data_IF_534196018304
#
_entry.id   IF_534196018304
#
_cell.length_a   1.000
_cell.length_b   1.000
_cell.length_c   1.000
_cell.angle_alpha   90.00
_cell.angle_beta   90.00
_cell.angle_gamma   90.00
#
_symmetry.space_group_name_H-M   'P 1'
#
loop_
_entity.id
_entity.type
_entity.pdbx_description
1 polymer ?
#
# COMPACT_ATOMS: atom_id res chain seq x y z
N UNK A 1 38.73 -9.05 14.45
CA UNK A 1 38.03 -9.68 14.31
C UNK A 1 36.37 -8.90 15.17
N UNK A 2 36.52 -8.50 16.07
CA UNK A 2 35.05 -8.00 16.82
C UNK A 2 34.25 -7.18 15.84
N UNK A 3 34.80 -6.65 15.10
CA UNK A 3 34.66 -5.49 13.75
C UNK A 3 33.97 -6.24 12.89
N UNK A 4 34.97 -7.18 12.03
CA UNK A 4 33.83 -8.34 11.08
C UNK A 4 32.91 -9.32 11.68
N UNK A 5 32.59 -9.83 13.02
CA UNK A 5 31.41 -10.14 13.28
C UNK A 5 30.47 -9.00 13.59
N UNK A 6 30.95 -8.18 13.83
CA UNK A 6 29.56 -7.05 14.01
C UNK A 6 29.00 -6.60 12.55
N UNK A 7 30.12 -6.59 11.65
CA UNK A 7 29.89 -6.30 9.65
C UNK A 7 28.73 -7.72 9.88
N UNK A 8 29.33 -8.71 9.70
CA UNK A 8 28.69 -10.12 9.42
C UNK A 8 27.21 -10.06 10.07
N UNK A 9 27.08 -10.19 11.11
CA UNK A 9 25.91 -10.06 12.40
C UNK A 9 24.55 -8.80 11.37
N UNK A 10 24.95 -7.81 11.53
CA UNK A 10 24.52 -6.78 10.86
C UNK A 10 23.73 -7.30 9.39
N UNK A 11 24.64 -7.96 8.11
CA UNK A 11 24.57 -8.73 7.46
C UNK A 11 23.13 -9.57 6.90
N UNK A 12 23.56 -10.50 8.13
CA UNK A 12 22.73 -11.77 8.43
C UNK A 12 21.22 -10.90 8.62
N UNK A 13 20.87 -10.13 9.84
CA UNK A 13 19.80 -9.73 9.95
C UNK A 13 18.81 -9.12 8.52
N UNK A 14 20.17 -7.96 7.89
CA UNK A 14 19.21 -7.57 6.74
C UNK A 14 18.82 -8.51 5.88
N UNK A 15 19.74 -9.61 5.65
CA UNK A 15 19.34 -11.01 4.54
C UNK A 15 18.15 -11.01 5.40
N UNK A 16 17.83 -11.64 6.35
CA UNK A 16 16.92 -12.03 6.94
C UNK A 16 15.88 -11.68 6.64
N UNK A 17 15.16 -10.05 6.90
CA UNK A 17 14.22 -9.04 6.87
C UNK A 17 13.93 -9.17 5.27
N UNK A 18 15.10 -9.24 4.36
CA UNK A 18 14.94 -9.61 3.03
C UNK A 18 14.14 -10.72 2.69
N UNK A 19 14.49 -11.74 3.56
CA UNK A 19 14.35 -13.33 2.92
C UNK A 19 12.34 -12.89 3.30
N UNK A 20 12.28 -12.28 4.70
CA UNK A 20 10.73 -12.42 5.47
C UNK A 20 9.81 -11.56 3.99
N UNK A 21 10.42 -10.13 3.34
CA UNK A 21 9.78 -9.41 2.45
C UNK A 21 9.99 -10.08 1.05
N UNK A 22 10.84 -10.77 0.94
CA UNK A 22 10.57 -12.00 -0.49
C UNK A 22 9.36 -12.66 -0.13
N UNK A 23 9.89 -13.25 0.84
CA UNK A 23 8.65 -14.64 0.99
C UNK A 23 7.08 -13.95 1.58
N UNK A 24 7.18 -12.80 2.18
CA UNK A 24 5.74 -12.40 1.84
C UNK A 24 5.01 -11.82 0.71
N UNK A 25 5.86 -11.48 -0.34
CA UNK A 25 5.61 -10.92 -1.55
C UNK A 25 4.99 -12.57 -2.41
N UNK A 26 6.06 -13.64 -2.53
CA UNK A 26 5.33 -14.64 -3.12
C UNK A 26 3.96 -15.18 -2.69
N UNK A 27 4.00 -14.83 -1.04
CA UNK A 27 2.59 -15.75 -0.80
C UNK A 27 1.57 -14.75 -0.80
N UNK A 28 1.93 -13.60 -1.79
CA UNK A 28 0.26 -12.88 -1.85
C UNK A 28 0.75 -12.52 -3.38
N UNK A 29 1.27 -13.50 -4.00
CA UNK A 29 0.93 -13.73 -5.84
C UNK A 29 -0.03 -12.76 -5.90
N UNK A 30 -0.95 -14.34 -5.90
CA UNK A 30 -2.29 -14.18 -6.48
C UNK A 30 -3.20 -13.35 -5.35
N UNK A 31 -2.82 -12.47 -4.49
CA UNK A 31 -3.72 -11.61 -3.84
C UNK A 31 -4.21 -10.50 -4.63
N UNK A 32 -5.18 -10.14 -4.98
CA UNK A 32 -5.86 -8.77 -5.57
C UNK A 32 -5.82 -7.42 -4.86
N UNK A 33 -5.04 -6.76 -5.52
CA UNK A 33 -4.88 -5.44 -4.98
C UNK A 33 -3.51 -5.43 -4.00
N UNK A 34 -2.85 -6.64 -3.98
CA UNK A 34 -0.99 -5.81 -3.42
C UNK A 34 -0.23 -5.62 -3.96
N UNK A 35 0.39 -4.47 -3.25
CA UNK A 35 1.70 -4.15 -3.62
C UNK A 35 3.17 -4.51 -2.95
N UNK A 36 3.65 -4.86 -3.81
CA UNK A 36 5.00 -5.54 -3.66
C UNK A 36 5.90 -4.68 -2.36
N UNK A 37 6.10 -4.99 -1.27
CA UNK A 37 7.38 -4.65 -1.01
C UNK A 37 8.64 -5.01 -1.33
N UNK A 38 9.67 -3.66 -1.15
CA UNK A 38 11.11 -3.74 -1.54
C UNK A 38 11.93 -3.23 -0.17
N UNK A 39 12.84 -4.14 0.04
CA UNK A 39 13.88 -3.50 1.05
C UNK A 39 15.01 -3.03 0.74
N UNK A 40 15.33 -1.30 0.50
CA UNK A 40 16.27 -1.54 0.83
C UNK A 40 17.57 -0.83 1.67
N UNK A 41 18.97 -1.00 1.42
CA UNK A 41 19.72 -0.71 2.58
C UNK A 41 20.91 0.21 2.42
N UNK A 42 20.90 1.22 3.57
CA UNK A 42 22.14 1.71 3.95
C UNK A 42 22.97 1.44 4.34
N UNK A 43 24.80 2.05 3.81
CA UNK A 43 25.93 1.79 5.05
C UNK A 43 25.97 2.28 6.34
N UNK A 44 26.52 1.50 7.30
CA UNK A 44 26.74 2.41 8.29
C UNK A 44 28.00 3.16 8.52
N UNK A 45 27.77 4.16 9.33
CA UNK A 45 29.02 5.26 9.23
C UNK A 45 30.33 4.37 8.80
N UNK A 46 31.34 4.98 8.17
CA UNK A 46 33.33 4.31 8.08
C UNK A 46 33.91 4.95 9.71
N UNK A 47 34.40 4.29 9.92
CA UNK A 47 35.28 4.42 10.18
C UNK A 47 36.89 4.69 10.23
N UNK A 48 37.28 6.18 10.42
CA UNK A 48 38.44 6.40 9.38
C UNK A 48 40.34 5.92 10.48
N UNK A 49 40.53 5.27 9.23
CA UNK A 49 41.82 4.66 9.91
C UNK A 49 42.90 5.24 9.82
N UNK A 50 42.74 6.32 8.68
CA UNK A 50 43.73 7.15 8.40
C UNK A 50 43.40 8.62 7.92
N UNK A 51 43.77 9.49 8.05
CA UNK A 51 43.36 11.40 7.28
C UNK A 51 44.24 11.24 5.72
N UNK A 52 43.47 11.43 4.54
CA UNK A 52 43.93 11.39 3.72
C UNK A 52 45.32 12.73 3.96
N UNK A 53 46.29 12.27 2.91
CA UNK A 53 47.36 14.05 3.26
C UNK A 53 47.46 14.25 1.86
N UNK A 54 47.46 15.26 1.38
CA UNK A 54 48.33 15.77 0.43
C UNK A 54 49.62 15.40 0.20
N UNK A 55 50.43 15.33 -1.01
CA UNK A 55 51.58 15.16 -1.07
C UNK A 55 52.69 16.66 -1.03
N UNK A 56 53.87 16.39 -0.56
CA UNK A 56 54.78 17.37 -1.12
C UNK A 56 55.85 16.63 -1.62
N UNK A 57 56.87 17.78 -1.65
CA UNK A 57 57.73 17.81 -2.84
C UNK A 57 59.14 16.44 -2.42
N UNK A 58 58.61 16.26 -1.55
CA UNK A 58 59.84 14.42 -1.03
C UNK A 58 59.27 13.74 -0.79
N UNK A 59 57.51 13.48 -0.81
CA UNK A 59 56.70 12.48 -0.80
C UNK A 59 55.34 12.77 -1.06
N UNK A 60 55.08 11.14 -1.81
CA UNK A 60 53.58 11.32 -2.11
C UNK A 60 52.64 11.29 -1.27
N UNK A 61 51.26 11.50 -1.96
CA UNK A 61 50.12 11.99 -1.08
C UNK A 61 49.28 10.59 -0.74
N UNK A 62 48.74 10.04 0.44
CA UNK A 62 47.91 8.69 1.28
C UNK A 62 46.59 9.41 0.80
N UNK A 63 45.69 7.97 0.82
CA UNK A 63 44.37 7.78 0.34
C UNK A 63 44.15 7.78 1.98
N UNK A 64 42.72 8.16 2.16
CA UNK A 64 41.99 7.90 3.40
C UNK A 64 42.12 6.85 3.44
N UNK A 65 42.01 6.30 4.77
CA UNK A 65 42.09 4.74 4.96
C UNK A 65 40.93 4.76 6.06
N UNK A 66 39.45 4.28 5.37
CA UNK A 66 38.29 4.09 6.28
C UNK A 66 37.68 2.76 5.88
N UNK A 67 37.21 2.25 7.03
CA UNK A 67 36.56 0.80 6.97
C UNK A 67 34.74 0.75 7.77
N UNK A 68 34.01 -0.01 6.77
CA UNK A 68 32.85 0.12 7.14
C UNK A 68 32.41 -0.74 8.16
N UNK A 69 31.77 -0.32 8.64
CA UNK A 69 30.74 -1.22 9.82
C UNK A 69 29.99 -1.79 9.84
N UNK A 70 29.70 -2.09 8.40
CA UNK A 70 28.46 -2.83 7.72
C UNK A 70 27.35 -2.40 7.22
N UNK A 71 26.30 -2.55 7.35
CA UNK A 71 25.14 -2.19 7.33
C UNK A 71 23.70 -2.25 7.59
N UNK A 72 22.36 -1.64 7.88
CA UNK A 72 21.45 -1.29 8.41
C UNK A 72 20.26 -1.66 6.90
N UNK A 73 19.36 -2.11 7.37
CA UNK A 73 17.67 -1.62 6.70
C UNK A 73 17.88 -0.46 6.66
N UNK A 74 17.60 0.80 5.51
CA UNK A 74 16.82 1.80 5.53
C UNK A 74 15.40 2.23 5.70
N UNK A 75 14.55 1.41 4.79
CA UNK A 75 13.43 1.36 4.76
C UNK A 75 12.85 -0.39 3.79
N UNK A 76 11.20 -0.37 4.20
CA UNK A 76 10.75 -1.21 3.55
C UNK A 76 9.26 -0.40 2.57
N UNK A 77 9.35 0.14 1.60
CA UNK A 77 8.59 0.60 0.95
C UNK A 77 7.90 -0.46 -0.02
N UNK A 78 6.36 0.01 0.06
CA UNK A 78 5.79 -0.81 -1.15
C UNK A 78 5.93 -0.03 -2.56
N UNK A 79 5.68 -0.62 -3.65
CA UNK A 79 5.78 -0.54 -4.93
C UNK A 79 4.14 -0.31 -5.38
N UNK A 80 3.75 1.22 -6.06
CA UNK A 80 2.39 1.70 -6.03
C UNK A 80 2.10 1.13 -7.56
N UNK A 81 3.13 0.39 -8.24
CA UNK A 81 2.81 0.14 -10.11
C UNK A 81 1.49 -0.71 -10.34
N UNK A 82 0.90 -0.22 -11.29
CA UNK A 82 -0.06 -1.44 -11.41
C UNK A 82 0.50 -2.82 -11.62
N UNK A 83 -0.33 -3.62 -11.15
CA UNK A 83 -0.45 -5.33 -11.61
C UNK A 83 -1.43 -5.10 -12.78
N UNK A 84 -1.19 -6.41 -13.33
CA UNK A 84 -1.94 -7.13 -14.63
C UNK A 84 -3.72 -7.40 -14.08
N UNK A 85 -4.53 -6.83 -15.11
CA UNK A 85 -6.25 -6.69 -14.91
C UNK A 85 -6.36 -7.84 -15.40
N UNK A 86 -7.16 -8.88 -14.50
CA UNK A 86 -7.45 -9.93 -14.43
C UNK A 86 -9.14 -10.04 -14.76
N UNK A 87 -10.16 -9.77 -15.99
CA UNK A 87 -11.45 -10.12 -16.10
C UNK A 87 -12.32 -10.96 -15.58
N UNK A 88 -12.95 -11.24 -14.44
CA UNK A 88 -13.61 -11.92 -14.02
C UNK A 88 -15.43 -12.42 -14.32
N UNK A 89 -15.68 -11.72 -14.95
CA UNK A 89 -17.22 -11.59 -15.82
C UNK A 89 -18.06 -11.08 -14.63
N UNK A 90 -17.89 -10.27 -13.71
CA UNK A 90 -18.36 -9.84 -12.62
C UNK A 90 -19.06 -8.41 -12.59
N UNK A 91 -19.83 -7.84 -12.62
CA UNK A 91 -20.15 -6.65 -12.74
C UNK A 91 -19.43 -5.64 -11.38
N UNK A 92 -20.03 -6.66 -10.24
CA UNK A 92 -18.95 -6.16 -8.76
C UNK A 92 -17.71 -5.95 -8.26
N UNK A 93 -16.57 -6.68 -9.52
CA UNK A 93 -15.34 -6.75 -9.58
C UNK A 93 -15.31 -5.39 -10.12
N UNK A 94 -14.33 -4.36 -9.44
CA UNK A 94 -13.96 -3.27 -10.63
C UNK A 94 -12.41 -3.40 -10.16
N UNK A 95 -11.83 -2.84 -11.57
CA UNK A 95 -9.95 -2.28 -10.85
C UNK A 95 -9.91 -1.11 -11.41
N UNK A 96 -9.13 -0.66 -10.70
CA UNK A 96 -8.46 0.84 -11.09
C UNK A 96 -7.64 0.72 -12.13
N UNK A 97 -7.76 1.32 -13.06
CA UNK A 97 -6.29 1.22 -13.92
C UNK A 97 -6.09 2.86 -13.98
N UNK A 98 -4.61 2.76 -13.35
CA UNK A 98 -3.90 4.09 -12.99
C UNK A 98 -3.92 4.21 -11.77
N UNK A 99 -3.83 5.62 -11.31
CA UNK A 99 -3.73 6.16 -9.56
C UNK A 99 -4.79 6.07 -9.26
N UNK A 100 -5.00 5.65 -7.82
CA UNK A 100 -6.58 5.71 -7.08
C UNK A 100 -6.30 5.04 -6.11
N UNK A 101 -7.29 5.04 -4.90
CA UNK A 101 -7.89 3.49 -3.86
C UNK A 101 -8.68 3.96 -3.74
N UNK A 102 -10.14 2.92 -3.70
CA UNK A 102 -11.01 3.02 -2.82
C UNK A 102 -11.19 3.26 -1.79
N UNK A 103 -12.32 4.58 -1.25
CA UNK A 103 -12.14 4.87 0.10
C UNK A 103 -13.29 4.18 0.66
N UNK A 104 -12.83 2.96 1.55
CA UNK A 104 -14.14 2.16 2.65
C UNK A 104 -14.10 2.86 3.87
N UNK A 105 -14.75 2.45 4.56
CA UNK A 105 -15.54 2.62 5.65
C UNK A 105 -15.74 1.60 6.85
N UNK A 106 -15.20 1.56 7.99
CA UNK A 106 -14.71 0.52 8.95
C UNK A 106 -15.34 1.33 10.51
N UNK A 107 -16.13 1.09 11.26
CA UNK A 107 -16.15 2.04 12.50
C UNK A 107 -15.98 3.54 12.50
N UNK A 108 -16.24 4.00 11.74
CA UNK A 108 -16.38 5.16 11.26
C UNK A 108 -14.91 5.55 11.16
N UNK A 109 -13.86 4.70 10.93
CA UNK A 109 -12.48 5.00 10.13
C UNK A 109 -12.61 5.07 9.02
N UNK A 110 -12.04 5.92 8.02
CA UNK A 110 -11.62 5.43 6.59
C UNK A 110 -10.44 5.05 6.58
N UNK A 111 -10.76 3.77 5.55
CA UNK A 111 -9.49 3.14 5.02
C UNK A 111 -9.64 3.43 3.37
N UNK A 112 -8.39 2.50 3.32
CA UNK A 112 -8.22 2.93 1.78
C UNK A 112 -7.45 1.87 1.08
N UNK A 113 -8.53 1.07 0.13
CA UNK A 113 -8.16 -0.03 -0.61
C UNK A 113 -8.03 -0.31 -1.82
N UNK A 114 -7.27 -1.08 -2.45
CA UNK A 114 -6.69 -1.03 -4.18
C UNK A 114 -7.64 -2.64 -4.22
N UNK A 115 -8.30 -3.18 -3.56
CA UNK A 115 -8.97 -4.38 -4.10
C UNK A 115 -10.29 -3.59 -4.34
N UNK A 116 -10.80 -4.62 -5.11
CA UNK A 116 -11.92 -4.01 -6.02
C UNK A 116 -12.73 -5.38 -5.75
N UNK A 117 -12.96 -6.13 -4.91
CA UNK A 117 -13.87 -7.26 -4.41
C UNK A 117 -14.66 -7.11 -3.68
N UNK A 118 -16.11 -6.22 -4.24
CA UNK A 118 -17.54 -5.58 -3.90
C UNK A 118 -18.03 -6.65 -3.46
N UNK A 119 -19.46 -6.83 -2.89
CA UNK A 119 -20.13 -7.59 -2.69
C UNK A 119 -21.63 -6.59 -2.10
N UNK A 120 -22.88 -7.29 -2.38
CA UNK A 120 -23.77 -6.20 -1.64
C UNK A 120 -24.29 -7.25 -0.55
N UNK A 121 -24.68 -5.96 0.43
CA UNK A 121 -25.08 -7.03 1.96
C UNK A 121 -27.10 -6.96 1.51
N UNK A 122 -27.51 -7.26 2.68
CA UNK A 122 -28.58 -7.53 2.99
C UNK A 122 -29.61 -6.53 2.72
N UNK A 123 -28.69 -5.40 3.49
CA UNK A 123 -29.46 -3.85 3.58
C UNK A 123 -29.20 -3.24 1.61
N UNK A 124 -28.40 -3.73 1.02
CA UNK A 124 -28.50 -3.38 -0.26
C UNK A 124 -26.78 -2.60 -0.28
N UNK A 125 -26.06 -2.29 0.99
CA UNK A 125 -25.18 -1.62 0.62
C UNK A 125 -23.85 -2.41 0.15
N UNK A 126 -22.77 -1.70 -1.06
CA UNK A 126 -21.54 -2.28 -1.51
C UNK A 126 -21.00 -2.63 -0.27
N UNK A 127 -20.46 -3.63 0.06
CA UNK A 127 -19.44 -4.12 1.19
C UNK A 127 -17.97 -5.06 0.25
N UNK A 128 -16.44 -4.79 0.73
CA UNK A 128 -15.68 -5.68 0.89
C UNK A 128 -16.09 -6.98 1.28
N UNK A 129 -14.71 -7.91 1.02
CA UNK A 129 -15.23 -8.76 1.40
C UNK A 129 -14.89 -8.96 3.33
N UNK A 130 -13.88 -7.87 3.80
CA UNK A 130 -13.89 -7.61 4.52
C UNK A 130 -14.84 -6.96 6.22
N UNK A 131 -16.22 -6.79 5.26
CA UNK A 131 -17.33 -6.43 5.83
C UNK A 131 -17.28 -4.38 5.65
N UNK A 132 -16.47 -4.12 4.95
CA UNK A 132 -15.84 -2.93 4.93
C UNK A 132 -17.15 -2.02 4.24
N UNK A 133 -17.39 -0.91 4.58
CA UNK A 133 -18.71 -0.57 3.33
C UNK A 133 -17.82 0.25 2.41
N UNK A 134 -18.44 1.13 1.50
CA UNK A 134 -17.41 1.03 0.55
C UNK A 134 -18.22 2.94 0.20
N UNK A 135 -17.20 3.70 0.15
CA UNK A 135 -17.73 5.47 -0.21
C UNK A 135 -18.20 5.53 -1.18
N UNK A 136 -19.07 6.14 -1.44
CA UNK A 136 -19.46 7.12 -2.81
C UNK A 136 -20.25 8.37 -3.02
N UNK A 137 -19.82 8.69 -3.85
CA UNK A 137 -20.31 10.32 -4.33
C UNK A 137 -21.83 10.18 -4.50
N UNK A 138 -23.03 11.38 -4.06
CA UNK A 138 -23.91 11.58 -5.33
C UNK A 138 -24.19 12.23 -6.89
N UNK A 139 -22.67 13.11 -6.85
CA UNK A 139 -22.16 13.90 -7.98
C UNK A 139 -20.53 13.93 -8.44
N UNK A 140 -20.56 14.13 -9.96
CA UNK A 140 -19.27 13.88 -10.25
C UNK A 140 -18.75 14.95 -10.64
N UNK A 141 -19.55 16.14 -9.89
CA UNK A 141 -18.10 17.45 -9.82
C UNK A 141 -17.60 16.86 -8.42
N UNK A 142 -16.83 16.37 -7.94
CA UNK A 142 -16.23 16.72 -6.09
C UNK A 142 -15.03 17.97 -6.24
N UNK A 143 -15.34 18.65 -4.92
CA UNK A 143 -14.28 19.55 -4.92
C UNK A 143 -12.82 18.81 -3.80
N UNK A 144 -11.54 19.60 -5.28
CA UNK A 144 -10.72 18.58 -5.48
C UNK A 144 -9.30 18.66 -3.99
N UNK A 145 -10.27 19.00 -3.20
CA UNK A 145 -9.42 19.28 -1.38
C UNK A 145 -10.45 19.85 -0.04
N UNK A 146 -11.30 18.48 -0.09
CA UNK A 146 -11.78 18.07 0.87
C UNK A 146 -11.45 17.04 1.38
N UNK A 147 -10.83 17.11 3.02
CA UNK A 147 -10.47 15.95 3.46
C UNK A 147 -12.41 16.07 3.93
N UNK A 148 -12.93 14.36 4.22
CA UNK A 148 -14.27 14.33 4.21
C UNK A 148 -14.69 14.90 5.78
N UNK A 149 -15.19 16.12 5.36
CA UNK A 149 -15.88 17.00 6.49
C UNK A 149 -16.26 15.47 7.02
N UNK A 150 -15.55 15.56 8.17
CA UNK A 150 -16.35 15.96 9.63
C UNK A 150 -16.27 17.47 9.45
N UNK A 151 -17.52 17.95 9.61
CA UNK A 151 -17.25 19.21 9.34
C UNK A 151 -16.55 20.44 10.68
N UNK A 152 -15.52 20.73 10.59
CA UNK A 152 -14.64 21.53 11.28
C UNK A 152 -16.03 23.00 12.13
N UNK A 153 -16.76 22.63 12.07
CA UNK A 153 -17.64 23.43 13.25
C UNK A 153 -18.35 22.26 14.03
N UNK A 154 -18.55 22.07 15.30
CA UNK A 154 -19.37 20.93 15.64
C UNK A 154 -20.51 21.08 15.70
N UNK A 155 -21.82 20.83 14.87
CA UNK A 155 -23.36 20.96 14.73
C UNK A 155 -23.89 19.75 15.65
N UNK A 156 -23.93 20.31 16.64
CA UNK A 156 -24.50 18.72 17.39
C UNK A 156 -25.43 18.02 16.17
N UNK A 157 -24.98 16.97 16.08
CA UNK A 157 -25.49 15.72 14.82
C UNK A 157 -24.22 14.93 14.66
N UNK A 158 -23.21 15.58 14.91
CA UNK A 158 -21.98 14.52 14.89
C UNK A 158 -21.96 13.05 15.12
N UNK A 159 -22.14 12.34 14.32
CA UNK A 159 -21.01 11.10 14.04
C UNK A 159 -20.87 10.73 15.52
N UNK A 160 -21.50 9.95 16.62
CA UNK A 160 -21.30 9.57 17.81
C UNK A 160 -22.28 8.53 17.43
N UNK A 161 -21.77 7.08 17.28
CA UNK A 161 -22.85 6.09 17.68
C UNK A 161 -22.33 4.89 16.67
N UNK A 162 -22.52 3.84 16.42
CA UNK A 162 -21.92 2.49 15.71
C UNK A 162 -23.59 2.58 14.92
N UNK A 163 -23.74 3.30 13.79
CA UNK A 163 -24.70 3.29 12.89
C UNK A 163 -25.23 4.52 12.28
N UNK A 164 -24.56 5.56 11.83
CA UNK A 164 -24.71 6.80 11.27
C UNK A 164 -25.23 6.06 10.04
N UNK A 165 -26.68 6.72 9.76
CA UNK A 165 -27.22 6.11 8.30
C UNK A 165 -27.00 7.12 7.02
N UNK A 166 -25.54 6.53 5.77
CA UNK A 166 -25.33 7.00 5.04
C UNK A 166 -25.51 6.42 4.21
N UNK A 167 -27.16 6.64 3.88
CA UNK A 167 -28.11 5.88 2.93
C UNK A 167 -28.23 7.05 1.49
N UNK A 168 -28.01 6.66 0.30
CA UNK A 168 -28.92 6.80 -0.74
C UNK A 168 -29.55 5.96 -1.37
N UNK A 169 -31.18 5.56 -1.76
CA UNK A 169 -31.72 5.91 -2.93
C UNK A 169 -33.08 6.97 -2.83
N UNK A 170 -33.81 7.37 -3.46
CA UNK A 170 -33.84 8.40 -4.70
C UNK A 170 -34.27 9.57 -4.42
N UNK A 171 -33.61 10.51 -5.40
CA UNK A 171 -34.58 12.41 -5.87
C UNK A 171 -35.42 12.56 -5.05
N UNK A 172 -35.89 13.46 -4.12
CA UNK A 172 -35.90 14.52 -4.00
C UNK A 172 -35.46 15.40 -2.99
N UNK A 173 -35.87 16.91 -2.91
CA UNK A 173 -35.67 17.84 -1.73
C UNK A 173 -33.95 18.28 -2.10
N UNK A 174 -33.79 19.28 -2.96
CA UNK A 174 -32.52 20.46 -2.75
C UNK A 174 -33.21 21.41 -1.32
N UNK A 175 -31.80 21.32 -0.81
CA UNK A 175 -31.72 22.25 -0.12
C UNK A 175 -31.78 22.04 1.70
N UNK A 176 -30.63 20.63 1.45
CA UNK A 176 -29.70 20.37 2.66
C UNK A 176 -28.40 20.45 2.34
N UNK A 177 -27.16 20.51 2.10
CA UNK A 177 -25.82 20.30 1.77
C UNK A 177 -26.29 18.34 2.47
N UNK A 178 -26.33 18.01 1.97
CA UNK A 178 -26.13 16.47 1.90
C UNK A 178 -24.56 15.72 1.96
N UNK A 179 -24.65 15.11 2.92
CA UNK A 179 -23.01 14.90 3.31
C UNK A 179 -22.38 14.87 1.28
N UNK A 180 -21.60 14.81 0.94
CA UNK A 180 -21.25 14.74 -0.30
C UNK A 180 -20.57 13.17 -0.56
N UNK A 181 -20.36 12.66 0.71
CA UNK A 181 -19.70 10.92 0.72
C UNK A 181 -20.74 10.51 1.00
N UNK A 182 -21.47 9.54 0.71
CA UNK A 182 -22.61 8.46 1.55
C UNK A 182 -21.84 7.12 1.20
N UNK A 183 -22.64 5.98 1.94
CA UNK A 183 -22.33 4.61 1.42
C UNK A 183 -23.33 4.52 0.04
N UNK A 184 -23.08 3.76 -0.53
CA UNK A 184 -23.58 3.53 -2.23
C UNK A 184 -24.54 2.23 -1.86
N UNK A 185 -26.01 2.45 -1.38
CA UNK A 185 -26.60 1.64 -1.76
C UNK A 185 -27.44 1.13 -2.83
N UNK A 186 -27.83 -0.50 -3.33
CA UNK A 186 -28.70 -1.12 -4.37
C UNK A 186 -29.87 -1.27 -3.92
N UNK A 187 -30.92 -1.55 -4.40
CA UNK A 187 -31.89 -1.67 -3.44
C UNK A 187 -31.97 -3.18 -4.01
N UNK A 188 -32.75 -4.20 -2.97
CA UNK A 188 -32.92 -5.64 -3.39
C UNK A 188 -33.77 -6.56 -4.29
N UNK A 189 -34.69 -5.50 -4.91
CA UNK A 189 -35.05 -5.48 -5.76
C UNK A 189 -34.41 -5.49 -7.61
N UNK A 190 -33.07 -5.03 -7.57
CA UNK A 190 -32.22 -5.00 -8.12
C UNK A 190 -31.97 -5.67 -9.27
N UNK A 191 -32.17 -6.13 -10.46
CA UNK A 191 -32.07 -6.78 -11.38
C UNK A 191 -30.54 -7.65 -12.09
N UNK A 192 -29.77 -5.67 -12.72
CA UNK A 192 -28.67 -5.61 -13.18
C UNK A 192 -28.16 -4.85 -12.91
N UNK A 193 -26.88 -4.91 -11.92
CA UNK A 193 -25.51 -3.81 -12.23
C UNK A 193 -24.65 -3.64 -13.37
N UNK A 194 -24.50 -2.34 -13.27
CA UNK A 194 -23.48 -1.36 -14.13
C UNK A 194 -22.55 -0.54 -13.79
N UNK A 195 -21.61 -0.83 -13.46
CA UNK A 195 -20.59 -0.08 -13.36
C UNK A 195 -19.45 1.06 -14.66
N UNK A 196 -19.98 2.30 -14.77
CA UNK A 196 -19.37 2.86 -15.80
C UNK A 196 -18.25 3.18 -15.62
N UNK A 197 -16.87 3.69 -16.49
CA UNK A 197 -15.74 4.10 -16.18
C UNK A 197 -15.24 4.97 -15.01
N UNK A 198 -16.07 6.29 -15.09
CA UNK A 198 -16.50 7.20 -14.58
C UNK A 198 -16.58 7.10 -13.06
N UNK A 199 -16.86 5.90 -12.49
CA UNK A 199 -17.75 4.92 -11.43
C UNK A 199 -18.87 5.39 -11.44
N UNK A 200 -19.76 6.06 -11.94
CA UNK A 200 -21.10 5.78 -11.82
C UNK A 200 -21.68 4.34 -11.64
N UNK A 201 -22.15 3.90 -10.59
CA UNK A 201 -23.13 2.76 -10.12
C UNK A 201 -24.44 2.95 -10.72
N UNK A 202 -24.80 2.14 -11.76
CA UNK A 202 -26.49 2.18 -12.58
C UNK A 202 -27.18 0.39 -12.17
N UNK A 203 -28.16 0.61 -11.99
CA UNK A 203 -28.89 -0.63 -11.72
C UNK A 203 -30.33 -0.32 -12.62
N UNK A 204 -30.77 -2.04 -12.61
CA UNK A 204 -32.09 -1.93 -13.39
C UNK A 204 -33.04 -2.46 -11.88
N UNK A 205 -34.07 -1.40 -11.72
CA UNK A 205 -34.96 -1.74 -10.70
C UNK A 205 -36.21 -2.85 -11.18
N UNK A 206 -36.81 -3.47 -10.41
CA UNK A 206 -37.89 -4.59 -10.56
C UNK A 206 -38.43 -3.96 -11.57
N UNK A 207 -39.11 -2.61 -12.31
CA UNK A 207 -39.95 -2.13 -13.16
C UNK A 207 -39.37 -1.53 -14.63
N UNK A 208 -37.94 -2.35 -14.39
CA UNK A 208 -37.26 -2.34 -15.80
C UNK A 208 -36.45 -1.04 -15.91
N UNK A 209 -36.57 0.12 -15.12
CA UNK A 209 -35.99 1.28 -15.33
C UNK A 209 -34.67 1.46 -14.86
N UNK A 210 -33.62 1.92 -15.91
CA UNK A 210 -32.44 2.71 -15.21
C UNK A 210 -31.99 3.24 -13.94
N UNK A 211 -31.85 3.65 -13.15
CA UNK A 211 -31.92 4.04 -12.16
C UNK A 211 -30.05 4.15 -11.28
N UNK A 212 -29.61 5.50 -11.02
CA UNK A 212 -28.42 5.56 -11.01
C UNK A 212 -28.24 5.44 -8.94
N UNK A 213 -27.61 4.71 -8.84
CA UNK A 213 -26.93 4.58 -7.18
C UNK A 213 -25.80 5.91 -6.36
N UNK A 214 -25.16 6.40 -7.84
CA UNK A 214 -23.88 6.94 -7.19
C UNK A 214 -23.05 6.77 -7.77
N UNK A 215 -21.99 7.92 -7.39
CA UNK A 215 -20.10 7.23 -7.82
C UNK A 215 -19.36 6.86 -7.08
N UNK A 216 -19.12 5.89 -7.36
CA UNK A 216 -17.50 5.64 -6.93
C UNK A 216 -16.36 6.40 -6.35
N UNK A 217 -16.10 6.89 -5.12
CA UNK A 217 -15.25 8.03 -5.10
C UNK A 217 -14.13 6.87 -4.63
N UNK A 218 -12.93 7.74 -6.05
CA UNK A 218 -11.45 7.49 -5.06
C UNK A 218 -10.48 8.40 -4.77
N UNK A 219 -9.93 7.95 -4.01
CA UNK A 219 -8.50 8.96 -3.25
C UNK A 219 -7.48 8.19 -4.07
N UNK A 220 -6.80 10.04 -3.93
CA UNK A 220 -5.07 9.55 -4.63
C UNK A 220 -4.51 10.34 -3.24
N UNK A 221 -2.85 10.05 -3.45
CA UNK A 221 -2.41 10.97 -1.98
C UNK A 221 -1.53 11.35 -2.65
N UNK A 222 -0.90 12.27 -2.30
CA UNK A 222 0.98 13.25 -2.59
C UNK A 222 1.74 12.43 -2.12
N UNK A 223 1.87 11.36 -1.37
CA UNK A 223 2.49 10.79 -1.22
C UNK A 223 2.33 8.84 -0.90
N UNK A 224 2.09 7.84 -1.70
CA UNK A 224 1.63 6.98 -1.41
C UNK A 224 2.39 6.00 -0.54
N UNK A 225 3.42 6.33 -0.54
CA UNK A 225 4.68 5.07 0.22
C UNK A 225 4.52 6.02 1.99
N UNK A 226 3.68 6.89 2.27
CA UNK A 226 3.51 7.68 3.77
C UNK A 226 2.34 6.29 4.24
N UNK A 227 1.64 5.73 3.04
CA UNK A 227 0.40 5.06 4.17
C UNK A 227 0.85 3.90 4.76
N UNK A 228 0.38 3.65 5.65
CA UNK A 228 0.25 2.69 6.77
C UNK A 228 -0.77 1.60 6.38
N UNK A 229 -0.26 0.20 6.55
CA UNK A 229 -0.66 -0.76 6.24
C UNK A 229 -1.38 -1.61 7.84
N UNK A 230 -3.11 -1.80 7.18
CA UNK A 230 -3.39 -2.07 8.59
C UNK A 230 -3.99 -3.67 8.84
N UNK A 231 -3.95 -4.41 7.37
CA UNK A 231 -4.13 -5.73 7.39
C UNK A 231 -5.08 -5.95 5.83
N UNK A 232 -5.44 -6.67 5.44
CA UNK A 232 -6.36 -7.07 4.70
C UNK A 232 -6.36 -6.65 3.30
N UNK A 233 -5.32 -5.92 3.22
CA UNK A 233 -4.56 -4.83 1.98
C UNK A 233 -5.15 -3.74 1.82
N UNK A 234 -5.80 -3.08 3.09
CA UNK A 234 -6.25 -1.29 3.68
C UNK A 234 -5.00 -0.95 4.13
N UNK A 235 -5.19 0.03 3.51
CA UNK A 235 -4.43 1.42 4.40
C UNK A 235 -4.99 2.11 4.82
N UNK A 236 -4.01 3.13 6.03
CA UNK A 236 -4.81 3.99 6.27
C UNK A 236 -3.65 5.53 6.25
N UNK A 237 -4.18 6.50 5.94
CA UNK A 237 -3.16 7.99 6.46
C UNK A 237 -2.19 8.04 7.26
N UNK A 238 -1.06 8.39 7.03
CA UNK A 238 -0.28 8.78 7.74
C UNK A 238 0.02 10.61 8.02
N UNK A 239 0.73 10.70 8.76
CA UNK A 239 1.27 12.32 8.34
C UNK A 239 2.27 12.49 7.54
N UNK A 240 3.00 11.84 6.98
CA UNK A 240 3.67 11.75 5.93
C UNK A 240 2.81 11.13 4.58
N UNK A 241 1.63 10.58 4.32
CA UNK A 241 0.71 10.42 2.93
C UNK A 241 0.51 11.60 2.59
N UNK A 242 0.26 12.67 3.23
CA UNK A 242 -0.10 14.01 3.19
C UNK A 242 -1.92 13.59 3.50
N UNK A 243 -3.23 14.14 3.19
CA UNK A 243 -4.33 14.47 3.23
C UNK A 243 -4.93 13.76 2.06
N UNK A 244 -5.88 12.98 2.21
CA UNK A 244 -6.86 12.39 1.29
C UNK A 244 -6.99 13.51 0.10
N UNK A 245 -7.13 12.92 -1.15
CA UNK A 245 -7.78 13.59 -2.35
C UNK A 245 -9.21 13.19 -2.84
N UNK A 246 -9.75 13.49 -2.33
CA UNK A 246 -11.16 12.69 -3.16
C UNK A 246 -11.30 13.04 -4.22
N UNK A 247 -11.70 12.36 -5.18
CA UNK A 247 -12.11 12.64 -6.49
C UNK A 247 -13.04 11.61 -7.30
N UNK A 248 -14.02 11.73 -8.11
CA UNK A 248 -14.42 10.49 -9.71
C UNK A 248 -13.32 9.70 -10.48
N UNK A 249 -13.44 8.56 -10.66
CA UNK A 249 -12.44 8.30 -11.41
C UNK A 249 -12.50 8.69 -12.96
N UNK A 250 -11.17 8.54 -13.34
CA UNK A 250 -10.81 9.62 -14.94
C UNK A 250 -11.19 10.84 -15.38
N UNK A 251 -10.58 11.90 -13.75
CA UNK A 251 -10.44 13.52 -13.78
C UNK A 251 -9.24 13.57 -12.45
N UNK A 252 -8.84 14.71 -13.07
CA UNK A 252 -7.32 14.75 -11.93
C UNK A 252 -6.45 14.32 -11.96
N UNK A 253 -6.14 13.55 -13.21
CA UNK A 253 -5.01 12.22 -13.18
C UNK A 253 -5.26 10.75 -12.50
N UNK A 254 -6.22 11.09 -12.35
CA UNK A 254 -7.44 9.11 -11.39
C UNK A 254 -7.33 8.69 -12.45
N UNK A 255 -6.88 7.04 -12.27
CA UNK A 255 -7.28 6.28 -12.74
C UNK A 255 -8.90 5.59 -13.25
N UNK A 256 -8.92 4.75 -14.74
CA UNK A 256 -10.32 5.25 -14.62
C UNK A 256 -10.69 3.73 -14.08
N UNK A 257 -12.17 3.66 -13.94
CA UNK A 257 -12.44 2.08 -13.63
C UNK A 257 -12.56 1.63 -14.22
N UNK A 258 -12.41 -0.20 -14.19
CA UNK A 258 -12.81 -1.32 -15.48
C UNK A 258 -13.69 -2.45 -14.53
N UNK A 259 -14.87 -2.31 -15.11
CA UNK A 259 -15.66 -3.01 -14.72
C UNK A 259 -15.43 -4.53 -15.09
N UNK A 260 -16.01 -5.45 -14.28
CA UNK A 260 -15.91 -6.93 -14.57
C UNK A 260 -14.27 -7.39 -14.43
N UNK A 261 -13.18 -6.72 -13.72
CA UNK A 261 -11.90 -7.18 -14.15
C UNK A 261 -10.99 -6.72 -11.86
N UNK A 262 -10.57 -7.75 -12.06
CA UNK A 262 -9.45 -7.02 -10.64
C UNK A 262 -8.10 -6.84 -10.99
N UNK A 263 -7.44 -5.90 -10.03
CA UNK A 263 -6.49 -6.16 -10.34
C UNK A 263 -5.50 -7.07 -9.52
N UNK A 264 -4.68 -7.73 -10.05
CA UNK A 264 -3.51 -8.76 -9.51
C UNK A 264 -2.63 -7.92 -9.18
N UNK A 265 -1.91 -8.55 -7.68
CA UNK A 265 -0.13 -8.49 -7.80
C UNK A 265 0.61 -7.72 -8.54
N UNK A 266 1.35 -6.99 -7.92
CA UNK A 266 2.61 -6.49 -9.24
C UNK A 266 3.55 -7.46 -8.86
N UNK A 267 3.86 -8.58 -8.37
CA UNK A 267 4.87 -9.11 -8.03
C UNK A 267 5.08 -10.48 -8.86
N UNK A 268 5.73 -10.17 -9.80
CA UNK A 268 6.63 -11.38 -10.56
C UNK A 268 7.22 -12.25 -9.73
N UNK A 269 6.76 -13.62 -9.78
CA UNK A 269 8.10 -15.05 -9.42
C UNK A 269 8.93 -14.92 -9.69
N UNK A 270 9.32 -14.87 -10.92
CA UNK A 270 10.82 -15.16 -11.25
C UNK A 270 12.17 -14.20 -10.59
N UNK A 271 11.52 -12.87 -10.26
CA UNK A 271 12.13 -11.77 -10.13
C UNK A 271 11.85 -12.30 -8.68
N UNK A 272 11.43 -12.48 -7.58
CA UNK A 272 11.14 -12.54 -6.17
C UNK A 272 11.84 -14.13 -5.89
N UNK A 273 11.57 -15.18 -6.76
CA UNK A 273 12.25 -16.04 -6.73
C UNK A 273 14.32 -16.18 -7.08
N UNK A 274 14.60 -15.11 -7.86
CA UNK A 274 15.96 -14.81 -8.05
C UNK A 274 16.24 -13.92 -6.54
N UNK A 275 15.88 -12.72 -6.28
CA UNK A 275 15.96 -12.20 -5.41
C UNK A 275 16.19 -12.97 -3.68
N UNK A 276 15.20 -13.91 -3.71
CA UNK A 276 15.20 -15.14 -2.39
C UNK A 276 16.63 -15.75 -2.86
N UNK A 277 16.96 -16.11 -4.05
CA UNK A 277 18.23 -16.77 -4.22
C UNK A 277 19.47 -16.24 -3.81
N UNK A 278 19.49 -15.02 -4.16
CA UNK A 278 20.49 -13.58 -3.66
C UNK A 278 20.40 -13.21 -2.45
N UNK A 279 19.25 -13.34 -1.62
CA UNK A 279 19.52 -13.40 -0.23
C UNK A 279 19.82 -14.49 0.47
N UNK A 280 19.40 -15.73 0.41
CA UNK A 280 19.99 -17.08 1.06
C UNK A 280 21.47 -17.21 0.63
N UNK A 281 21.96 -17.00 -0.52
CA UNK A 281 23.82 -16.61 -0.97
C UNK A 281 24.12 -15.96 -0.16
N UNK A 282 23.25 -14.48 0.10
CA UNK A 282 24.10 -14.21 1.07
C UNK A 282 24.42 -13.72 2.61
N UNK A 283 23.27 -15.02 2.82
CA UNK A 283 22.98 -15.37 3.86
C UNK A 283 23.94 -15.85 4.90
N UNK A 284 24.06 -17.26 3.83
CA UNK A 284 24.72 -18.47 3.46
C UNK A 284 26.24 -17.69 3.82
N UNK A 285 26.89 -16.84 3.23
CA UNK A 285 27.85 -16.06 2.96
C UNK A 285 28.04 -15.33 4.37
N UNK A 286 27.65 -14.99 4.53
CA UNK A 286 27.57 -14.38 6.20
C UNK A 286 27.57 -15.09 7.60
N UNK A 287 27.00 -16.11 7.06
CA UNK A 287 27.63 -17.27 8.67
C UNK A 287 28.70 -17.65 8.04
N UNK A 288 29.53 -17.98 6.86
CA UNK A 288 30.80 -18.24 6.75
C UNK A 288 31.74 -17.27 6.99
N UNK A 289 31.31 -16.31 7.20
CA UNK A 289 32.53 -15.31 7.67
C UNK A 289 32.54 -15.39 9.24
N UNK A 290 31.57 -15.66 9.96
CA UNK A 290 31.33 -15.90 11.34
C UNK A 290 32.46 -16.99 11.88
N UNK A 291 32.16 -18.52 10.73
CA UNK A 291 32.69 -20.06 10.87
C UNK A 291 34.11 -19.98 11.19
N UNK A 292 34.60 -18.85 10.13
CA UNK A 292 36.17 -18.85 9.71
C UNK A 292 36.45 -17.69 10.59
N UNK A 293 36.21 -16.75 11.37
CA UNK A 293 36.42 -15.84 12.65
C UNK A 293 36.60 -16.50 13.51
N UNK A 294 35.62 -17.76 13.93
CA UNK A 294 35.80 -18.69 15.00
C UNK A 294 36.63 -19.62 15.15
N UNK A 295 37.05 -20.26 14.14
CA UNK A 295 37.91 -20.87 13.74
C UNK A 295 39.44 -20.11 13.71
N UNK A 296 39.66 -18.74 13.48
CA UNK A 296 40.72 -18.21 13.78
C UNK A 296 40.88 -17.79 14.93
N UNK A 297 40.05 -17.70 15.84
CA UNK A 297 39.91 -17.20 17.28
C UNK A 297 40.20 -18.79 17.80
N UNK A 298 39.83 -19.82 17.37
CA UNK A 298 40.55 -21.01 18.06
C UNK A 298 42.30 -21.01 18.14
N UNK A 299 42.51 -21.53 16.80
CA UNK A 299 43.70 -21.21 16.24
C UNK A 299 44.46 -19.93 17.20
N UNK A 300 44.16 -18.47 17.30
CA UNK A 300 44.71 -18.10 18.28
C UNK A 300 44.70 -18.50 19.78
N UNK A 301 44.11 -18.58 20.40
CA UNK A 301 43.79 -19.21 21.34
C UNK A 301 44.69 -21.01 21.77
N UNK A 302 44.57 -21.18 20.60
CA UNK A 302 45.51 -22.71 20.89
C UNK A 302 47.09 -22.12 20.53
N UNK A 303 47.67 -21.15 20.11
CA UNK A 303 48.91 -20.61 20.14
C UNK A 303 49.21 -19.58 21.57
N UNK A 304 48.50 -19.69 22.43
CA UNK A 304 49.12 -19.44 24.07
C UNK A 304 48.98 -19.93 24.76
N UNK A 305 48.53 -21.14 24.53
CA UNK A 305 49.22 -22.53 25.36
C UNK A 305 50.31 -23.42 25.10
#
# INVERSE_FOLDING_TARGET
MLRAMYSGISGLKNFQSKLDVVGNNIANVNTFGYKKGRVTFKDLVSQQVGSASAGNATTGGINPKEVGLGGTMATVDNVYNQGAMQNTGRALDVGISGEGFYATMVNGQIQYTRAGNFYTDNQGNLVTGDGTYLIGSRTSTLPASGTPGVAATPVAGDFTGPGADLAFYAADDTTAKAPEYGRIKIPTDARSLSISKDGQVSFVDGAGELQIAGYIVTSNFSNNAGLSKVGANNFVQSQNSGAPQFGVPGSDGRGELVSGALEMSNVDLSEEFTEMIVAQRGFQANTRIITTSDEILQELVNLKR
#
